data_IF_014505311748
#
_entry.id   IF_014505311748
#
_cell.length_a   1.000
_cell.length_b   1.000
_cell.length_c   1.000
_cell.angle_alpha   90.00
_cell.angle_beta   90.00
_cell.angle_gamma   90.00
#
_symmetry.space_group_name_H-M   'P 1'
#
loop_
_entity.id
_entity.type
_entity.pdbx_description
1 polymer ?
#
# COMPACT_ATOMS: atom_id res chain seq x y z
N UNK A 1 2.99 10.96 6.56
CA UNK A 1 3.05 9.78 6.39
C UNK A 1 2.74 9.16 5.15
N UNK A 2 1.18 9.74 4.92
CA UNK A 2 0.63 9.23 3.84
C UNK A 2 1.17 9.62 1.92
N UNK A 3 1.53 11.26 2.86
CA UNK A 3 1.96 11.59 1.45
C UNK A 3 3.32 11.10 0.93
N UNK A 4 3.94 10.43 1.68
CA UNK A 4 5.12 9.90 1.62
C UNK A 4 5.18 8.49 0.34
N UNK A 5 3.95 7.91 1.51
CA UNK A 5 3.78 6.28 0.74
C UNK A 5 3.02 6.79 -0.66
N UNK A 6 1.87 7.95 -1.09
CA UNK A 6 1.55 8.06 -2.27
C UNK A 6 2.72 8.74 -3.27
N UNK A 7 3.04 9.01 -3.17
CA UNK A 7 4.84 9.75 -3.89
C UNK A 7 5.56 8.70 -4.28
N UNK A 8 5.63 7.49 -3.32
CA UNK A 8 6.41 6.00 -4.02
C UNK A 8 5.95 5.62 -4.69
N UNK A 9 4.48 5.71 -5.06
CA UNK A 9 3.54 4.49 -4.88
C UNK A 9 3.60 5.02 -6.83
N UNK A 10 2.97 6.27 -6.83
CA UNK A 10 3.08 6.83 -7.94
C UNK A 10 4.42 7.03 -9.06
N UNK A 11 5.61 6.76 -8.25
CA UNK A 11 6.44 6.99 -9.05
C UNK A 11 6.88 5.43 -10.05
N UNK A 12 6.08 4.30 -9.23
CA UNK A 12 6.22 3.64 -9.62
C UNK A 12 5.40 2.49 -10.57
N UNK A 13 4.06 3.24 -10.73
CA UNK A 13 2.70 2.61 -11.50
C UNK A 13 2.95 3.54 -12.67
N UNK A 14 1.92 2.84 -13.92
CA UNK A 14 1.97 3.50 -15.18
C UNK A 14 0.78 4.51 -14.94
N UNK A 15 -0.26 4.46 -13.80
CA UNK A 15 -1.49 5.51 -13.39
C UNK A 15 -1.16 5.79 -12.48
N UNK A 16 -0.20 7.04 -11.94
CA UNK A 16 -0.94 6.94 -11.10
C UNK A 16 -1.37 7.69 -10.16
N UNK A 17 -2.35 8.45 -11.49
CA UNK A 17 -3.74 9.06 -11.21
C UNK A 17 -4.83 8.57 -10.46
N UNK A 18 -4.43 6.50 -10.30
CA UNK A 18 -5.30 6.15 -9.64
C UNK A 18 -4.98 5.60 -8.11
N UNK A 19 -3.66 6.07 -7.79
CA UNK A 19 -2.80 6.00 -6.25
C UNK A 19 -3.96 6.26 -5.65
N UNK A 20 -4.43 5.61 -4.90
CA UNK A 20 -5.17 6.36 -3.52
C UNK A 20 -4.11 5.63 -2.24
N UNK A 21 -4.05 6.55 -1.33
CA UNK A 21 -3.74 6.36 0.20
C UNK A 21 -4.95 6.37 1.32
N UNK A 22 -4.98 5.73 1.95
CA UNK A 22 -5.79 5.95 2.87
C UNK A 22 -5.56 5.69 4.71
N UNK A 23 -5.57 6.23 5.23
CA UNK A 23 -5.09 6.03 6.32
C UNK A 23 -6.45 5.38 7.51
N UNK A 24 -5.59 4.57 7.76
CA UNK A 24 -6.77 4.22 9.02
C UNK A 24 -6.41 4.23 10.58
N UNK A 25 -6.87 4.50 12.00
CA UNK A 25 -6.44 4.79 12.71
C UNK A 25 -6.69 3.14 13.07
N UNK A 26 -5.90 2.74 14.13
CA UNK A 26 -6.26 1.15 14.92
C UNK A 26 -5.70 1.16 16.46
N UNK A 27 -5.81 1.75 17.12
CA UNK A 27 -5.17 1.95 18.39
C UNK A 27 -4.34 3.03 18.29
N UNK A 28 -2.74 2.72 18.64
CA UNK A 28 -2.07 3.41 18.56
C UNK A 28 -1.39 3.31 17.01
N UNK A 29 -1.71 2.48 16.65
CA UNK A 29 -1.30 1.92 14.90
C UNK A 29 -1.95 3.28 13.68
N UNK A 30 -1.27 3.60 12.30
CA UNK A 30 -2.36 4.18 11.71
C UNK A 30 -1.62 3.02 10.30
N UNK A 31 -3.06 2.37 9.69
CA UNK A 31 -2.92 1.48 8.67
C UNK A 31 -2.58 2.40 7.30
N UNK A 32 -1.86 2.26 6.57
CA UNK A 32 -2.17 3.18 5.60
C UNK A 32 -2.51 2.23 3.93
N UNK A 33 -3.91 2.41 3.50
CA UNK A 33 -4.17 1.37 2.68
C UNK A 33 -3.60 1.63 1.26
N UNK A 34 -3.36 1.58 0.35
CA UNK A 34 -2.59 1.93 -0.93
C UNK A 34 -3.44 0.90 -2.04
N UNK A 35 -4.19 1.64 -2.76
CA UNK A 35 -4.90 1.16 -4.07
C UNK A 35 -3.88 1.61 -5.12
N UNK A 36 -3.71 0.87 -6.16
CA UNK A 36 -3.64 1.25 -7.47
C UNK A 36 -4.51 0.59 -8.80
N UNK A 37 -3.94 1.32 -9.32
CA UNK A 37 -4.95 0.85 -10.81
C UNK A 37 -4.36 -1.25 -10.61
N UNK A 38 -5.50 -1.76 -10.75
CA UNK A 38 -5.28 -3.64 -10.47
C UNK A 38 -3.83 -3.79 -11.93
N UNK A 39 -3.83 -3.44 -13.27
CA UNK A 39 -2.58 -3.47 -13.72
C UNK A 39 -1.23 -3.04 -13.09
N UNK A 40 -1.48 -2.31 -12.31
CA UNK A 40 0.15 -1.88 -11.54
C UNK A 40 0.39 -2.18 -10.38
N UNK A 41 -0.31 -3.05 -9.87
CA UNK A 41 -0.40 -3.84 -8.63
C UNK A 41 0.87 -4.92 -8.11
N UNK A 42 1.23 -5.48 -9.19
CA UNK A 42 2.54 -6.24 -9.21
C UNK A 42 4.11 -4.55 -9.21
N UNK A 43 3.71 -3.78 -9.79
CA UNK A 43 4.60 -2.87 -9.59
C UNK A 43 4.50 -2.26 -7.92
N UNK A 44 4.02 -2.39 -7.30
CA UNK A 44 4.34 -1.71 -5.72
C UNK A 44 4.22 -2.79 -4.89
N UNK A 45 4.41 -4.06 -5.42
CA UNK A 45 4.37 -4.99 -4.43
C UNK A 45 6.01 -5.56 -4.86
N UNK A 46 5.80 -5.93 -6.18
CA UNK A 46 7.16 -5.98 -6.46
C UNK A 46 7.58 -7.61 -6.61
N UNK A 47 9.03 -7.54 -7.40
CA UNK A 47 9.33 -8.96 -8.04
C UNK A 47 9.42 -10.07 -5.69
N UNK A 48 8.77 -11.11 -6.05
CA UNK A 48 9.16 -11.93 -4.46
C UNK A 48 8.51 -10.80 -3.55
N UNK A 49 7.53 -9.52 -3.78
CA UNK A 49 7.71 -9.09 -2.45
C UNK A 49 8.46 -7.69 -1.77
N UNK A 50 9.64 -7.32 -2.74
CA UNK A 50 10.56 -6.70 -2.60
C UNK A 50 9.99 -5.39 -2.33
N UNK A 51 9.32 -4.93 -3.18
CA UNK A 51 9.42 -3.14 -2.83
C UNK A 51 8.35 -3.31 -2.24
N UNK A 52 7.12 -4.20 -1.84
CA UNK A 52 6.16 -4.15 -0.70
C UNK A 52 7.05 -3.85 0.94
N UNK A 53 8.02 -4.80 0.85
CA UNK A 53 8.71 -4.79 2.02
C UNK A 53 10.14 -3.69 2.22
N UNK A 54 10.11 -3.35 1.19
CA UNK A 54 11.01 -2.00 1.14
C UNK A 54 10.72 -0.95 1.91
N UNK A 55 9.51 -0.98 1.17
CA UNK A 55 8.41 0.84 1.54
C UNK A 55 7.97 0.45 3.43
N UNK A 56 7.31 -0.79 3.55
CA UNK A 56 7.43 -1.45 5.15
C UNK A 56 8.48 -1.10 6.08
N UNK A 57 9.69 -1.20 5.62
CA UNK A 57 11.13 -1.15 6.53
C UNK A 57 11.33 0.10 6.56
N UNK A 58 10.75 1.17 5.78
CA UNK A 58 10.85 2.86 5.87
C UNK A 58 9.96 3.20 6.45
N UNK A 59 8.68 2.54 6.87
CA UNK A 59 7.78 2.57 7.20
C UNK A 59 8.33 2.65 8.95
N UNK A 60 8.91 1.46 8.78
CA UNK A 60 8.96 1.30 10.18
C UNK A 60 10.37 1.96 10.78
N UNK A 61 11.48 2.52 10.19
CA UNK A 61 12.29 3.74 10.50
C UNK A 61 11.77 4.84 10.86
N UNK A 62 10.22 5.55 10.29
CA UNK A 62 9.87 6.63 10.14
C UNK A 62 8.62 6.03 11.48
N UNK A 63 8.36 5.43 11.99
CA UNK A 63 7.85 4.94 12.97
C UNK A 63 8.64 5.19 14.30
N UNK A 64 9.98 5.06 13.98
CA UNK A 64 10.46 5.40 15.43
C UNK A 64 10.97 6.48 15.38
N UNK A 65 11.19 7.75 14.68
CA UNK A 65 11.34 9.31 14.62
C UNK A 65 9.71 9.44 15.05
N UNK A 66 9.00 9.39 14.77
CA UNK A 66 7.45 9.76 15.53
C UNK A 66 6.56 9.30 16.21
N UNK A 67 7.33 8.50 16.53
CA UNK A 67 6.97 7.09 17.91
C UNK A 67 5.23 7.22 17.47
N UNK A 68 5.30 6.68 16.18
CA UNK A 68 3.52 6.53 16.52
C UNK A 68 4.02 5.03 14.84
N UNK A 69 3.15 3.90 15.42
CA UNK A 69 3.07 3.43 14.21
C UNK A 69 2.55 3.14 12.89
N UNK A 70 3.56 3.36 12.08
CA UNK A 70 2.48 3.33 10.54
C UNK A 70 2.92 1.58 10.40
N UNK A 71 1.51 1.25 9.55
CA UNK A 71 1.78 -0.08 8.89
C UNK A 71 1.20 -0.03 7.57
N UNK A 72 1.70 -0.49 6.11
CA UNK A 72 1.53 -0.35 5.09
C UNK A 72 -0.08 -1.61 4.44
N UNK A 73 -1.12 -1.41 4.33
CA UNK A 73 -1.78 -2.61 3.50
C UNK A 73 -1.88 -2.33 1.51
N UNK A 74 -1.54 -2.88 1.21
CA UNK A 74 -1.58 -2.98 -0.56
C UNK A 74 -2.65 -3.72 -0.42
N UNK A 75 -3.54 -2.75 -1.24
CA UNK A 75 -5.20 -3.38 -1.43
C UNK A 75 -5.68 -4.38 -2.38
N UNK A 76 -6.05 -5.32 -2.71
CA UNK A 76 -6.27 -5.71 -3.61
C UNK A 76 -7.55 -5.44 -4.59
N UNK A 77 -8.37 -4.73 -5.06
CA UNK A 77 -9.67 -4.88 -5.34
C UNK A 77 -10.88 -5.93 -5.91
N UNK A 78 -9.64 -6.74 -6.45
CA UNK A 78 -10.51 -7.36 -7.38
C UNK A 78 -11.79 -8.72 -7.10
N UNK A 79 -11.12 -8.06 -7.38
CA UNK A 79 -11.74 -8.80 -6.97
C UNK A 79 -12.20 -9.01 -6.91
N UNK A 80 -12.15 -8.71 -6.40
CA UNK A 80 -12.75 -9.27 -6.19
C UNK A 80 -13.03 -9.99 -6.28
N UNK A 81 -13.44 -9.29 -6.30
CA UNK A 81 -13.61 -10.17 -6.49
C UNK A 81 -13.96 -11.50 -6.72
N UNK A 82 -14.14 -10.78 -6.66
CA UNK A 82 -14.44 -11.46 -6.97
C UNK A 82 -14.40 -12.58 -7.09
N UNK A 83 -14.36 -11.88 -7.08
CA UNK A 83 -15.06 -13.21 -7.49
C UNK A 83 -14.40 -13.93 -7.19
N UNK A 84 -14.54 -13.71 -7.00
CA UNK A 84 -14.25 -14.38 -7.08
C UNK A 84 -14.17 -15.54 -7.23
N UNK A 85 -15.13 -15.41 -7.09
CA UNK A 85 -15.44 -16.07 -6.96
C UNK A 85 -15.35 -17.06 -6.48
N UNK A 86 -15.42 -17.36 -6.64
CA UNK A 86 -16.25 -17.94 -6.66
C UNK A 86 -15.97 -18.60 -6.73
N UNK A 87 -16.07 -18.33 -6.79
CA UNK A 87 -16.31 -18.91 -6.42
C UNK A 87 -16.24 -19.80 -6.60
N UNK A 88 -16.47 -19.94 -6.82
CA UNK A 88 -16.60 -20.00 -6.51
C UNK A 88 -16.33 -21.17 -6.20
#
# INVERSE_FOLDING_TARGET
MRMLVEQIAQALVDAPEQVQVTPVEDGDATILELRVAPADLGKVIGRQGRTAKSIRTLLGAASMKYKKRYMLEIIEDEDDEEESGPAE
#
